data_IF_316237125346
#
_entry.id   IF_316237125346
#
_cell.length_a   1.000
_cell.length_b   1.000
_cell.length_c   1.000
_cell.angle_alpha   90.00
_cell.angle_beta   90.00
_cell.angle_gamma   90.00
#
_symmetry.space_group_name_H-M   'P 1'
#
loop_
_entity.id
_entity.type
_entity.pdbx_description
1 polymer ?
#
# COMPACT_ATOMS: atom_id res chain seq x y z
N UNK A 1 7.79 -26.93 -43.51
CA UNK A 1 6.58 -27.59 -43.38
C UNK A 1 5.33 -27.89 -41.90
N UNK A 2 6.60 -28.57 -41.01
CA UNK A 2 6.32 -28.70 -39.75
C UNK A 2 6.44 -26.98 -38.57
N UNK A 3 7.71 -26.35 -38.73
CA UNK A 3 7.87 -24.72 -38.90
C UNK A 3 6.50 -24.08 -39.10
N UNK A 4 6.24 -24.15 -40.43
CA UNK A 4 4.62 -23.71 -40.56
C UNK A 4 3.74 -24.11 -40.28
N UNK A 5 3.49 -25.08 -39.44
CA UNK A 5 2.07 -25.25 -38.58
C UNK A 5 2.58 -24.81 -37.36
N UNK A 6 3.64 -24.83 -36.79
CA UNK A 6 4.07 -24.09 -35.60
C UNK A 6 3.73 -22.56 -35.62
N UNK A 7 3.97 -21.97 -36.71
CA UNK A 7 3.82 -20.78 -36.83
C UNK A 7 2.60 -20.25 -36.77
N UNK A 8 1.84 -20.93 -37.61
CA UNK A 8 0.42 -20.98 -37.57
C UNK A 8 -0.47 -20.79 -36.21
N UNK A 9 -0.20 -22.31 -35.20
CA UNK A 9 -0.27 -21.89 -33.99
C UNK A 9 -0.37 -21.22 -33.29
N UNK A 10 0.92 -20.61 -33.38
CA UNK A 10 1.65 -18.85 -32.65
C UNK A 10 0.88 -18.00 -32.70
N UNK A 11 0.89 -18.31 -34.35
CA UNK A 11 0.02 -16.51 -34.66
C UNK A 11 -1.89 -16.76 -34.15
N UNK A 12 -2.02 -17.95 -33.98
CA UNK A 12 -3.95 -17.90 -33.93
C UNK A 12 -3.39 -17.70 -32.31
N UNK A 13 -2.83 -18.21 -31.40
CA UNK A 13 -2.69 -17.88 -29.77
C UNK A 13 -2.29 -17.05 -29.86
N UNK A 14 -1.61 -15.82 -30.41
CA UNK A 14 -0.99 -14.51 -30.05
C UNK A 14 -2.61 -13.51 -30.77
N UNK A 15 -3.15 -14.09 -31.72
CA UNK A 15 -4.06 -13.15 -32.00
C UNK A 15 -5.73 -13.25 -31.21
N UNK A 16 -5.49 -14.37 -30.99
CA UNK A 16 -6.79 -14.71 -29.70
C UNK A 16 -6.44 -13.80 -28.63
N UNK A 17 -5.41 -13.88 -27.89
CA UNK A 17 -4.48 -13.37 -26.70
C UNK A 17 -4.96 -12.08 -26.95
N UNK A 18 -5.14 -11.38 -28.59
CA UNK A 18 -5.00 -9.73 -29.17
C UNK A 18 -6.35 -9.76 -28.64
N UNK A 19 -7.31 -10.76 -28.97
CA UNK A 19 -8.29 -10.16 -28.55
C UNK A 19 -8.98 -9.59 -27.68
N UNK A 20 -8.64 -10.37 -26.11
CA UNK A 20 -8.99 -10.14 -25.19
C UNK A 20 -8.10 -9.52 -24.28
N UNK A 21 -7.55 -8.47 -25.01
CA UNK A 21 -5.69 -7.26 -24.63
C UNK A 21 -6.71 -6.38 -23.65
N UNK A 22 -7.68 -5.95 -23.95
CA UNK A 22 -8.77 -5.37 -23.04
C UNK A 22 -8.79 -5.82 -21.31
N UNK A 23 -9.54 -7.12 -21.44
CA UNK A 23 -9.59 -7.38 -20.09
C UNK A 23 -7.95 -8.07 -19.67
N UNK A 24 -6.92 -8.35 -20.15
CA UNK A 24 -6.04 -8.82 -19.46
C UNK A 24 -4.86 -7.17 -19.11
N UNK A 25 -5.36 -6.22 -19.55
CA UNK A 25 -4.71 -5.27 -19.30
C UNK A 25 -5.38 -4.46 -17.66
N UNK A 26 -6.99 -5.06 -18.09
CA UNK A 26 -8.23 -4.28 -16.74
C UNK A 26 -7.36 -5.67 -15.69
N UNK A 27 -7.07 -6.66 -15.77
CA UNK A 27 -7.03 -7.65 -14.80
C UNK A 27 -5.59 -7.09 -14.14
N UNK A 28 -4.56 -7.02 -15.58
CA UNK A 28 -3.07 -6.45 -14.45
C UNK A 28 -3.46 -5.15 -13.52
N UNK A 29 -4.09 -3.84 -14.07
CA UNK A 29 -4.39 -2.57 -12.84
C UNK A 29 -5.38 -3.40 -12.18
N UNK A 30 -6.28 -4.38 -11.95
CA UNK A 30 -6.66 -4.88 -10.73
C UNK A 30 -5.55 -5.17 -9.65
N UNK A 31 -4.80 -6.00 -10.25
CA UNK A 31 -3.93 -6.89 -9.54
C UNK A 31 -2.78 -6.14 -9.07
N UNK A 32 -2.39 -5.21 -9.79
CA UNK A 32 -1.69 -3.84 -9.55
C UNK A 32 -2.05 -3.35 -7.54
N UNK A 33 -3.39 -2.82 -8.20
CA UNK A 33 -4.13 -2.29 -6.79
C UNK A 33 -4.25 -3.36 -5.99
N UNK A 34 -4.61 -4.16 -6.01
CA UNK A 34 -4.69 -5.23 -5.07
C UNK A 34 -3.56 -5.40 -4.20
N UNK A 35 -2.37 -5.43 -4.68
CA UNK A 35 -1.16 -5.96 -4.58
C UNK A 35 -0.74 -5.04 -3.48
N UNK A 36 -0.65 -3.72 -3.90
CA UNK A 36 -0.20 -2.31 -3.09
C UNK A 36 -1.30 -2.61 -1.65
N UNK A 37 -3.00 -2.50 -1.78
CA UNK A 37 -3.47 -2.69 -0.92
C UNK A 37 -2.97 -3.76 0.26
N UNK A 38 -3.03 -5.03 -0.26
CA UNK A 38 -2.21 -5.86 0.44
C UNK A 38 -1.17 -5.50 1.05
N UNK A 39 0.00 -4.95 0.16
CA UNK A 39 1.29 -4.38 1.09
C UNK A 39 0.51 -3.77 2.03
N UNK A 40 -0.10 -2.14 1.73
CA UNK A 40 -0.51 -1.84 3.20
C UNK A 40 -0.93 -2.48 4.09
N UNK A 41 -1.64 -3.07 3.99
CA UNK A 41 -2.39 -3.82 4.99
C UNK A 41 -1.01 -4.91 5.76
N UNK A 42 -0.55 -5.71 5.23
CA UNK A 42 0.78 -5.88 5.58
C UNK A 42 1.82 -5.23 6.66
N UNK A 43 1.96 -4.22 5.86
CA UNK A 43 2.80 -2.91 6.89
C UNK A 43 2.03 -2.78 8.21
N UNK A 44 0.28 -2.30 8.02
CA UNK A 44 -0.04 -1.94 9.03
C UNK A 44 0.11 -3.16 10.44
N UNK A 45 -0.40 -4.28 9.79
CA UNK A 45 -0.03 -5.29 11.02
C UNK A 45 1.23 -5.44 11.33
N UNK A 46 1.96 -5.69 10.64
CA UNK A 46 3.71 -5.41 11.51
C UNK A 46 3.95 -4.43 12.43
N UNK A 47 3.30 -3.24 11.98
CA UNK A 47 3.23 -1.53 13.08
C UNK A 47 2.62 -1.70 13.83
N UNK A 48 1.60 -2.79 13.90
CA UNK A 48 0.23 -2.74 15.04
C UNK A 48 -0.19 -1.35 15.23
N UNK A 49 -0.76 -0.83 13.95
CA UNK A 49 -0.75 0.59 13.79
C UNK A 49 -2.42 0.42 13.66
N UNK A 50 -3.01 1.21 14.07
CA UNK A 50 -4.72 1.44 13.90
C UNK A 50 -4.86 2.50 12.57
N UNK A 51 -6.35 2.44 12.15
CA UNK A 51 -6.78 3.39 11.52
C UNK A 51 -6.95 4.58 11.75
N UNK A 52 -6.12 5.58 11.05
CA UNK A 52 -5.97 6.51 10.99
C UNK A 52 -7.86 7.58 11.56
N UNK A 53 -8.09 8.74 11.79
CA UNK A 53 -9.35 9.38 11.53
C UNK A 53 -9.03 10.96 10.90
N UNK A 54 -9.73 11.11 9.96
CA UNK A 54 -9.51 12.72 8.96
C UNK A 54 -10.83 13.59 9.60
N UNK A 55 -10.47 14.48 10.83
CA UNK A 55 -11.26 15.45 11.10
C UNK A 55 -11.33 16.24 10.13
N UNK A 56 -12.26 17.35 10.16
CA UNK A 56 -12.46 18.50 9.14
C UNK A 56 -11.37 19.66 9.66
N UNK A 57 -11.40 19.17 11.10
CA UNK A 57 -9.90 20.61 11.56
C UNK A 57 -8.86 20.38 11.23
N UNK A 58 -8.22 21.52 10.60
CA UNK A 58 -6.73 21.28 10.37
C UNK A 58 -5.70 21.05 12.12
N UNK A 59 -5.65 19.48 11.81
CA UNK A 59 -4.55 19.39 13.10
C UNK A 59 -3.73 17.67 13.52
N UNK A 60 -3.03 17.74 13.39
CA UNK A 60 -2.47 16.17 13.86
C UNK A 60 -2.35 16.19 15.22
N UNK A 61 -2.88 14.71 15.38
CA UNK A 61 -2.72 14.54 17.10
C UNK A 61 -2.67 12.70 16.53
N UNK A 62 -1.02 12.33 17.62
CA UNK A 62 -0.76 11.23 17.44
C UNK A 62 -0.48 10.64 18.91
N UNK A 63 -0.96 9.54 19.13
CA UNK A 63 -1.23 8.89 20.70
C UNK A 63 -0.30 7.73 20.53
N UNK A 64 0.93 7.75 21.63
CA UNK A 64 1.92 6.60 21.39
C UNK A 64 2.31 6.30 19.93
N UNK A 65 2.20 7.18 19.32
CA UNK A 65 3.37 7.46 18.07
C UNK A 65 4.78 6.52 18.30
N UNK A 66 4.94 5.74 17.14
CA UNK A 66 6.15 4.97 17.53
C UNK A 66 6.69 5.09 15.79
N UNK A 67 8.34 5.09 15.64
CA UNK A 67 8.79 4.95 14.66
C UNK A 67 9.13 3.63 14.27
N UNK A 68 8.33 3.75 12.76
CA UNK A 68 8.92 2.23 12.23
C UNK A 68 9.75 1.67 11.73
N UNK A 69 10.80 2.06 11.66
CA UNK A 69 12.42 1.74 11.52
C UNK A 69 12.94 1.66 12.73
N UNK A 70 12.67 2.10 14.07
CA UNK A 70 13.40 1.68 15.15
C UNK A 70 12.68 0.64 15.54
N UNK A 71 13.10 -0.84 16.26
CA UNK A 71 12.98 -2.31 16.71
C UNK A 71 12.13 -1.71 17.87
N UNK A 72 10.96 -2.81 17.75
CA UNK A 72 9.63 -2.64 18.70
C UNK A 72 10.07 -2.76 20.18
N UNK A 73 11.12 -3.10 20.35
CA UNK A 73 11.54 -3.53 21.84
C UNK A 73 12.42 -2.28 22.32
N UNK A 74 13.04 -1.29 21.47
CA UNK A 74 13.62 -0.28 21.93
C UNK A 74 12.64 1.07 21.38
N UNK A 75 12.15 0.77 21.04
CA UNK A 75 11.20 2.53 20.58
C UNK A 75 10.74 2.72 21.61
N UNK A 76 10.09 4.28 21.84
CA UNK A 76 9.68 4.71 23.15
C UNK A 76 8.37 5.73 22.18
N UNK A 77 7.43 5.17 22.68
CA UNK A 77 6.06 5.55 21.86
C UNK A 77 5.72 7.18 22.88
N UNK A 78 5.91 8.18 22.07
CA UNK A 78 5.44 9.83 22.31
C UNK A 78 4.20 9.70 21.64
N UNK A 79 3.42 11.23 22.35
CA UNK A 79 2.41 11.38 21.69
C UNK A 79 2.87 13.06 21.66
N UNK A 80 2.31 13.09 20.24
CA UNK A 80 2.08 14.45 19.68
C UNK A 80 1.30 15.35 18.89
N UNK A 81 1.17 16.35 19.49
CA UNK A 81 0.13 17.12 19.11
C UNK A 81 1.02 18.16 18.08
N UNK A 82 0.28 18.54 17.44
CA UNK A 82 0.04 20.00 15.59
C UNK A 82 -1.42 20.78 15.25
N UNK A 83 -0.89 21.82 15.99
CA UNK A 83 -2.34 22.68 15.50
C UNK A 83 -3.18 23.26 16.75
N UNK A 84 -4.74 23.04 16.40
CA UNK A 84 -4.86 24.06 17.64
C UNK A 84 -4.63 25.21 18.20
N UNK A 85 -4.53 24.55 19.70
CA UNK A 85 -4.01 25.65 20.66
C UNK A 85 -2.53 25.83 20.58
N UNK A 86 -1.98 25.02 19.90
CA UNK A 86 -0.60 24.95 19.88
C UNK A 86 0.23 24.39 18.77
N UNK A 87 1.43 24.98 18.96
CA UNK A 87 2.18 24.68 17.26
C UNK A 87 2.41 23.05 17.16
N UNK A 88 3.01 22.83 18.55
CA UNK A 88 3.80 22.00 18.82
C UNK A 88 4.20 21.51 20.09
N UNK A 89 3.47 20.40 20.59
CA UNK A 89 3.28 19.51 21.50
C UNK A 89 4.04 18.10 21.39
N UNK A 90 5.28 17.62 22.36
CA UNK A 90 5.36 16.20 22.26
C UNK A 90 4.98 15.83 23.65
N UNK A 91 4.93 14.35 24.55
CA UNK A 91 4.75 14.18 25.66
C UNK A 91 5.47 12.61 25.48
N UNK A 92 6.63 12.45 26.46
CA UNK A 92 7.32 11.09 25.39
C UNK A 92 7.83 10.70 27.39
N UNK A 93 7.62 9.73 27.36
CA UNK A 93 8.31 8.87 28.91
C UNK A 93 9.78 8.64 28.29
N UNK A 94 10.38 8.55 29.48
CA UNK A 94 11.67 8.10 29.49
C UNK A 94 11.57 6.36 30.05
#
# INVERSE_FOLDING_TARGET
LEQDEIDKVLADLSNQTAEQSFLVEQDHRILTELDFIFAKAMLAKQMKATKPRFPEERFIEIKQGRHPLIAADKVVPIDVHLGRDFSLLTKYRW
#
